data_IF_250855672764
#
_entry.id   IF_250855672764
#
_cell.length_a   1.000
_cell.length_b   1.000
_cell.length_c   1.000
_cell.angle_alpha   90.00
_cell.angle_beta   90.00
_cell.angle_gamma   90.00
#
_symmetry.space_group_name_H-M   'P 1'
#
loop_
_entity.id
_entity.type
_entity.pdbx_description
1 polymer ?
#
# COMPACT_ATOMS: atom_id res chain seq x y z
N UNK A 1 -48.93 48.02 27.87
CA UNK A 1 -48.50 48.44 26.51
C UNK A 1 -46.71 48.07 26.96
N UNK A 2 -46.30 46.62 26.33
CA UNK A 2 -46.74 46.04 25.20
C UNK A 2 -45.71 45.03 26.17
N UNK A 3 -46.20 43.11 25.76
CA UNK A 3 -45.29 42.41 25.03
C UNK A 3 -43.68 42.19 25.56
N UNK A 4 -43.43 41.22 26.27
CA UNK A 4 -42.24 40.54 26.34
C UNK A 4 -42.42 38.90 26.03
N UNK A 5 -42.09 38.32 24.82
CA UNK A 5 -42.53 37.14 24.10
C UNK A 5 -41.59 37.30 22.72
N UNK A 6 -40.13 37.09 23.24
CA UNK A 6 -39.42 36.65 22.25
C UNK A 6 -38.82 35.37 22.63
N UNK A 7 -39.45 34.39 22.36
CA UNK A 7 -39.22 32.91 22.26
C UNK A 7 -38.02 32.88 21.52
N UNK A 8 -36.59 32.71 21.93
CA UNK A 8 -35.09 32.28 21.03
C UNK A 8 -35.27 30.94 21.50
N UNK A 9 -34.84 30.31 20.16
CA UNK A 9 -35.21 28.78 19.87
C UNK A 9 -33.48 28.22 20.36
N UNK A 10 -34.05 27.41 21.47
CA UNK A 10 -32.32 27.07 21.42
C UNK A 10 -31.72 26.29 20.43
N UNK A 11 -30.80 26.29 19.71
CA UNK A 11 -30.37 24.83 18.95
C UNK A 11 -29.84 23.92 19.71
N UNK A 12 -30.19 22.59 19.48
CA UNK A 12 -29.61 21.38 20.44
C UNK A 12 -28.77 20.95 19.54
N UNK A 13 -27.58 21.22 20.73
CA UNK A 13 -26.10 21.10 20.13
C UNK A 13 -26.07 19.12 20.89
N UNK A 14 -26.41 18.69 19.42
CA UNK A 14 -26.49 17.37 19.41
C UNK A 14 -24.69 16.95 19.40
N UNK A 15 -23.90 16.94 20.37
CA UNK A 15 -22.95 15.92 20.54
C UNK A 15 -22.83 14.61 20.30
N UNK A 16 -22.37 14.29 18.95
CA UNK A 16 -22.67 12.38 18.55
C UNK A 16 -20.66 12.71 18.85
N UNK A 17 -20.59 12.20 19.36
CA UNK A 17 -19.36 11.75 20.39
C UNK A 17 -18.29 11.23 19.15
N UNK A 18 -17.07 11.62 18.88
CA UNK A 18 -15.87 10.41 17.98
C UNK A 18 -15.87 9.62 19.07
N UNK A 19 -16.46 8.78 18.64
CA UNK A 19 -16.33 7.06 18.51
C UNK A 19 -14.24 7.04 18.10
N UNK A 20 -13.89 7.11 18.45
CA UNK A 20 -12.48 6.26 18.15
C UNK A 20 -13.14 5.00 18.45
N UNK A 21 -13.44 4.09 16.97
CA UNK A 21 -13.05 2.36 17.07
C UNK A 21 -11.45 2.30 17.06
N UNK A 22 -10.88 2.49 18.59
CA UNK A 22 -9.94 1.54 18.80
C UNK A 22 -10.43 0.03 19.31
N UNK A 23 -10.55 -0.63 18.40
CA UNK A 23 -10.59 -2.12 18.90
C UNK A 23 -9.41 -2.73 18.71
N UNK A 24 -8.82 -3.18 19.62
CA UNK A 24 -7.46 -4.16 19.81
C UNK A 24 -7.95 -5.43 19.04
N UNK A 25 -7.36 -6.23 17.74
CA UNK A 25 -7.22 -7.25 17.48
C UNK A 25 -7.00 -8.07 18.75
N UNK A 26 -7.84 -8.20 18.99
CA UNK A 26 -8.07 -9.85 20.23
C UNK A 26 -7.51 -11.36 19.49
N UNK A 27 -6.90 -11.53 19.38
CA UNK A 27 -6.49 -12.90 18.74
C UNK A 27 -7.23 -13.48 19.56
N UNK A 28 -8.60 -14.21 18.45
CA UNK A 28 -9.10 -15.54 19.15
C UNK A 28 -8.23 -16.20 18.12
N UNK A 29 -7.20 -16.89 18.76
CA UNK A 29 -7.10 -18.41 18.38
C UNK A 29 -8.08 -18.94 18.82
N UNK A 30 -9.23 -19.46 17.77
CA UNK A 30 -9.40 -20.65 17.47
C UNK A 30 -8.66 -21.83 16.70
N UNK A 31 -8.75 -22.55 17.31
CA UNK A 31 -7.90 -23.90 16.43
C UNK A 31 -9.04 -23.90 15.20
N UNK A 32 -7.63 -24.20 14.36
CA UNK A 32 -8.46 -24.71 13.16
C UNK A 32 -8.80 -24.08 12.02
N UNK A 33 -8.92 -22.66 11.37
CA UNK A 33 -8.52 -22.06 10.13
C UNK A 33 -7.21 -21.65 9.78
N UNK A 34 -6.54 -22.25 8.72
CA UNK A 34 -5.62 -22.16 7.75
C UNK A 34 -6.41 -20.80 6.64
N UNK A 35 -5.84 -19.61 6.92
CA UNK A 35 -6.23 -18.88 5.68
C UNK A 35 -5.89 -20.08 4.52
N UNK A 36 -6.48 -19.75 3.22
CA UNK A 36 -6.13 -20.38 1.87
C UNK A 36 -4.76 -20.13 1.24
N UNK A 37 -3.87 -21.26 2.14
CA UNK A 37 -2.87 -21.29 1.69
C UNK A 37 -2.53 -21.65 -0.05
N UNK A 38 -3.06 -20.77 -0.79
CA UNK A 38 -3.24 -21.40 -2.62
C UNK A 38 -2.49 -19.93 -2.82
N UNK A 39 -0.57 -19.38 -2.27
CA UNK A 39 -0.92 -18.23 -3.05
C UNK A 39 0.97 -18.89 -3.46
N UNK A 40 1.37 -18.60 -4.61
CA UNK A 40 2.77 -18.67 -4.58
C UNK A 40 3.92 -18.29 -3.58
N UNK A 41 4.87 -18.83 -3.07
CA UNK A 41 6.04 -18.35 -2.77
C UNK A 41 6.68 -17.50 -3.57
N UNK A 42 6.13 -16.21 -3.23
CA UNK A 42 7.03 -15.26 -4.02
C UNK A 42 8.19 -14.99 -3.60
N UNK A 43 9.28 -15.79 -4.02
CA UNK A 43 10.94 -15.57 -3.69
C UNK A 43 11.36 -14.28 -3.38
N UNK A 44 10.68 -13.49 -3.87
CA UNK A 44 11.24 -11.94 -3.85
C UNK A 44 9.50 -10.93 -3.91
N UNK A 45 9.15 -10.11 -3.49
CA UNK A 45 9.01 -8.79 -3.54
C UNK A 45 8.94 -7.76 -4.59
N UNK A 46 8.59 -6.68 -5.33
CA UNK A 46 8.91 -5.46 -5.45
C UNK A 46 8.22 -4.22 -5.72
N UNK A 47 8.37 -3.09 -5.74
CA UNK A 47 8.10 -2.22 -5.56
C UNK A 47 8.46 -1.10 -6.05
N UNK A 48 7.74 -0.10 -6.58
CA UNK A 48 7.86 1.15 -7.75
C UNK A 48 7.87 2.24 -6.99
N UNK A 49 9.47 3.10 -7.23
CA UNK A 49 9.76 4.26 -7.10
C UNK A 49 10.78 4.91 -8.22
N UNK A 50 10.84 6.44 -7.88
CA UNK A 50 11.81 6.72 -8.66
C UNK A 50 13.36 7.07 -8.06
N UNK A 51 14.45 7.45 -8.91
CA UNK A 51 15.88 7.36 -8.34
C UNK A 51 15.96 8.32 -7.41
N UNK A 52 15.24 9.48 -7.49
CA UNK A 52 15.40 9.99 -6.21
C UNK A 52 14.30 9.66 -4.72
N UNK A 53 13.63 9.24 -4.86
CA UNK A 53 12.95 8.60 -3.90
C UNK A 53 13.58 7.90 -3.03
N UNK A 54 14.30 6.64 -3.98
CA UNK A 54 15.32 6.02 -3.59
C UNK A 54 16.60 6.66 -3.06
N UNK A 55 17.10 7.16 -3.67
CA UNK A 55 18.23 8.08 -2.98
C UNK A 55 17.98 8.66 -1.49
N UNK A 56 16.58 9.12 -1.74
CA UNK A 56 16.30 9.92 -0.64
C UNK A 56 15.80 8.56 0.81
N UNK A 57 15.56 7.49 0.41
CA UNK A 57 15.29 6.20 1.36
C UNK A 57 16.86 5.70 1.66
N UNK A 58 17.58 5.96 1.08
CA UNK A 58 18.95 5.63 1.68
C UNK A 58 19.57 6.25 2.75
N UNK A 59 19.27 7.72 2.49
CA UNK A 59 19.53 8.43 3.59
C UNK A 59 18.88 7.94 5.17
N UNK A 60 17.51 8.22 5.22
CA UNK A 60 16.81 8.00 6.18
C UNK A 60 16.42 6.50 6.52
N UNK A 61 17.25 5.43 5.52
CA UNK A 61 17.05 3.76 5.97
C UNK A 61 16.14 3.67 5.98
N UNK A 62 14.93 4.14 5.07
CA UNK A 62 14.05 3.32 4.93
C UNK A 62 12.59 3.85 3.18
N UNK A 63 11.91 3.41 2.48
CA UNK A 63 10.95 4.01 2.15
C UNK A 63 9.80 4.17 2.37
N UNK A 64 9.12 5.39 2.21
CA UNK A 64 7.76 5.81 2.78
C UNK A 64 6.97 6.53 1.73
N UNK A 65 6.16 5.80 0.99
CA UNK A 65 5.29 6.90 0.24
C UNK A 65 4.59 7.62 0.38
N UNK A 66 4.39 8.85 0.15
CA UNK A 66 3.82 9.70 0.14
C UNK A 66 1.53 9.28 0.58
N UNK A 67 1.51 8.37 -0.03
CA UNK A 67 0.20 7.60 0.42
C UNK A 67 0.32 7.10 1.44
N UNK A 68 1.59 6.32 2.33
CA UNK A 68 1.69 5.74 3.17
C UNK A 68 0.68 6.09 4.24
N UNK A 69 0.66 7.57 4.70
CA UNK A 69 0.01 8.45 5.62
C UNK A 69 -1.20 8.81 5.58
N UNK A 70 -1.63 8.26 4.52
CA UNK A 70 -3.78 8.11 3.97
C UNK A 70 -3.95 7.03 4.03
N UNK A 71 -2.81 5.59 3.25
CA UNK A 71 -3.38 4.42 3.19
C UNK A 71 -3.39 3.54 4.29
N UNK A 72 -2.21 3.59 5.14
CA UNK A 72 -1.60 2.85 6.00
C UNK A 72 -1.22 1.94 5.84
N UNK A 73 -0.66 1.55 4.35
CA UNK A 73 0.19 0.79 3.90
C UNK A 73 1.04 0.99 2.91
N UNK A 74 2.47 0.43 2.26
CA UNK A 74 3.52 0.63 0.94
C UNK A 74 2.50 -0.84 0.19
N UNK A 75 1.90 -0.15 -1.12
CA UNK A 75 1.74 -1.19 -1.88
C UNK A 75 3.16 -1.90 -2.50
N UNK A 76 3.15 -3.10 -2.93
CA UNK A 76 3.99 -3.83 -3.45
C UNK A 76 3.32 -4.97 -4.41
N UNK A 77 4.41 -5.90 -5.04
CA UNK A 77 3.71 -6.86 -6.32
C UNK A 77 4.26 -7.73 -6.12
N UNK A 78 4.05 -9.52 -6.80
CA UNK A 78 4.67 -10.19 -7.19
C UNK A 78 5.53 -9.38 -8.23
N UNK A 79 6.66 -9.80 -9.21
CA UNK A 79 7.51 -9.63 -9.94
C UNK A 79 6.71 -9.71 -11.50
N UNK A 80 5.73 -10.88 -11.17
CA UNK A 80 4.38 -11.12 -12.63
C UNK A 80 3.70 -10.12 -12.73
N UNK A 81 3.45 -9.62 -11.46
CA UNK A 81 1.90 -8.71 -11.54
C UNK A 81 2.47 -7.11 -11.45
N UNK A 82 3.47 -6.54 -11.52
CA UNK A 82 4.12 -5.11 -11.17
C UNK A 82 4.14 -4.05 -12.60
N UNK A 83 3.62 -4.62 -13.57
CA UNK A 83 3.67 -3.97 -14.79
C UNK A 83 2.26 -3.80 -14.69
N UNK A 84 1.27 -4.04 -14.22
CA UNK A 84 -0.09 -3.41 -14.16
C UNK A 84 -0.86 -2.59 -13.41
N UNK A 85 0.26 -2.45 -12.28
CA UNK A 85 -0.40 -0.90 -11.12
C UNK A 85 0.96 0.20 -12.21
N UNK A 86 1.96 -0.56 -13.05
CA UNK A 86 3.18 0.50 -14.08
C UNK A 86 2.36 1.34 -14.83
N UNK A 87 1.16 0.18 -15.49
CA UNK A 87 0.83 0.63 -16.66
C UNK A 87 -0.51 1.63 -16.75
N UNK A 88 -0.86 1.55 -15.14
CA UNK A 88 -1.85 2.41 -14.89
C UNK A 88 -1.67 3.92 -13.89
N UNK A 89 -0.58 3.79 -13.44
CA UNK A 89 -0.15 4.80 -12.76
C UNK A 89 0.66 5.89 -13.19
N UNK A 90 1.80 5.09 -13.78
CA UNK A 90 3.07 5.67 -14.33
C UNK A 90 3.43 5.53 -16.19
N UNK A 91 2.05 5.12 -16.93
CA UNK A 91 2.43 5.12 -18.33
C UNK A 91 3.37 5.94 -19.02
N UNK A 92 4.48 5.84 -19.95
CA UNK A 92 5.20 6.63 -20.49
C UNK A 92 5.87 7.12 -19.76
N UNK A 93 6.15 6.99 -18.19
CA UNK A 93 7.24 7.52 -17.74
C UNK A 93 8.65 6.64 -17.56
N UNK A 94 9.62 6.87 -17.98
CA UNK A 94 10.96 6.40 -17.98
C UNK A 94 11.94 6.34 -16.85
N UNK A 95 11.66 7.01 -15.79
CA UNK A 95 12.38 7.75 -14.50
C UNK A 95 12.02 6.32 -13.32
N UNK A 96 11.46 5.11 -13.82
CA UNK A 96 10.62 4.17 -12.66
C UNK A 96 12.04 3.46 -11.90
N UNK A 97 11.98 3.21 -10.92
CA UNK A 97 13.12 2.04 -10.24
C UNK A 97 12.11 1.14 -9.83
N UNK A 98 12.72 -0.21 -9.67
CA UNK A 98 12.11 -0.97 -9.46
C UNK A 98 12.81 -1.77 -8.33
N UNK A 99 12.39 -1.72 -6.69
CA UNK A 99 13.29 -2.01 -5.74
C UNK A 99 12.77 -3.52 -5.95
N UNK A 100 13.60 -4.65 -5.77
CA UNK A 100 13.55 -6.01 -5.52
C UNK A 100 14.32 -6.03 -3.80
N UNK A 101 12.49 -6.88 -3.29
CA UNK A 101 12.69 -7.07 -1.61
C UNK A 101 12.47 -8.66 -1.36
N UNK A 102 13.56 -8.94 -0.39
CA UNK A 102 13.50 -10.04 0.09
C UNK A 102 12.21 -10.06 1.38
N UNK A 103 11.17 -10.99 1.25
CA UNK A 103 10.46 -10.75 1.97
C UNK A 103 10.74 -11.36 3.58
N UNK A 104 11.61 -11.79 3.80
CA UNK A 104 12.28 -12.43 5.08
C UNK A 104 13.07 -11.65 5.59
N UNK A 105 13.39 -9.99 5.55
CA UNK A 105 13.79 -9.32 5.77
C UNK A 105 13.34 -8.13 6.09
N UNK A 106 11.52 -8.49 5.75
CA UNK A 106 10.83 -7.71 6.38
C UNK A 106 10.05 -7.24 7.81
N UNK A 107 9.97 -6.20 8.18
CA UNK A 107 9.60 -6.67 10.01
C UNK A 107 8.65 -6.32 10.09
N UNK A 108 7.55 -5.64 9.33
CA UNK A 108 6.12 -5.35 9.06
C UNK A 108 5.66 -6.62 8.61
N UNK A 109 4.33 -6.94 8.99
CA UNK A 109 3.39 -7.56 8.39
C UNK A 109 3.07 -7.61 6.52
N UNK A 110 2.80 -8.38 5.74
CA UNK A 110 2.85 -8.36 4.39
C UNK A 110 1.54 -9.14 4.35
N UNK A 111 0.07 -8.40 3.55
CA UNK A 111 -0.87 -8.95 3.73
C UNK A 111 -1.25 -8.79 2.08
N UNK A 112 -1.66 -9.94 1.36
CA UNK A 112 -2.45 -10.06 0.45
C UNK A 112 -3.43 -10.00 -0.11
N UNK A 113 -4.22 -8.94 -0.80
CA UNK A 113 -5.52 -8.22 -0.59
C UNK A 113 -5.91 -8.17 -1.95
N UNK A 114 -6.96 -8.42 -2.12
CA UNK A 114 -7.64 -8.41 -3.49
C UNK A 114 -7.06 -6.90 -4.82
N UNK A 115 -7.13 -6.72 -5.87
CA UNK A 115 -6.59 -6.06 -6.13
C UNK A 115 -7.81 -5.29 -6.52
N UNK A 116 -7.80 -4.13 -7.76
CA UNK A 116 -9.06 -3.31 -8.33
C UNK A 116 -9.88 -4.06 -9.54
N UNK A 117 -10.67 -3.61 -9.80
CA UNK A 117 -11.55 -4.02 -10.66
C UNK A 117 -10.88 -4.11 -12.35
N UNK A 118 -9.95 -3.59 -12.59
CA UNK A 118 -9.42 -3.68 -13.54
C UNK A 118 -8.05 -4.95 -13.68
N UNK A 119 -7.78 -5.37 -12.62
CA UNK A 119 -7.17 -6.41 -12.23
C UNK A 119 -7.88 -7.98 -12.86
N UNK A 120 -6.98 -9.16 -13.55
CA UNK A 120 -7.56 -10.20 -13.51
C UNK A 120 -8.22 -10.41 -12.59
N UNK A 121 -9.21 -11.63 -12.30
CA UNK A 121 -10.15 -12.07 -11.26
C UNK A 121 -9.31 -12.89 -10.56
N UNK A 122 -10.41 -12.38 -9.04
CA UNK A 122 -9.10 -12.94 -7.60
C UNK A 122 -7.44 -12.48 -7.45
N UNK A 123 -7.07 -11.70 -8.30
CA UNK A 123 -5.59 -11.46 -8.59
C UNK A 123 -5.59 -10.40 -7.04
N UNK A 124 -4.42 -11.24 -6.15
CA UNK A 124 -3.91 -10.08 -5.01
C UNK A 124 -2.66 -9.40 -4.99
N UNK A 125 -3.19 -8.08 -4.87
CA UNK A 125 -1.35 -7.60 -4.45
C UNK A 125 -1.11 -7.69 -3.00
N UNK A 126 0.36 -7.82 -2.94
CA UNK A 126 0.67 -7.71 -1.20
C UNK A 126 0.95 -6.13 -0.83
N UNK A 127 0.27 -5.91 0.46
CA UNK A 127 0.43 -4.78 0.99
C UNK A 127 1.30 -4.84 1.88
N UNK A 128 2.23 -3.96 2.30
CA UNK A 128 3.49 -4.21 3.60
C UNK A 128 2.60 -3.16 4.68
N UNK A 129 2.24 -2.98 5.83
CA UNK A 129 1.88 -2.79 6.48
C UNK A 129 2.87 -1.82 7.60
N UNK A 130 3.99 -1.29 7.38
CA UNK A 130 5.00 -0.63 7.53
C UNK A 130 5.93 -0.23 6.79
N UNK A 131 6.76 0.98 7.50
CA UNK A 131 7.72 0.93 6.12
C UNK A 131 9.02 0.31 5.63
N UNK A 132 9.36 0.04 4.07
CA UNK A 132 9.97 -0.76 3.59
C UNK A 132 11.58 -0.22 4.26
N UNK A 133 12.16 -0.90 4.67
CA UNK A 133 13.51 -0.67 4.90
C UNK A 133 14.26 -1.54 4.30
N UNK A 134 15.23 0.15 4.02
CA UNK A 134 16.44 -0.06 2.59
C UNK A 134 17.22 -1.10 2.74
N UNK A 135 17.69 -1.98 3.89
CA UNK A 135 18.40 -3.03 3.73
C UNK A 135 17.33 -4.08 2.91
N UNK A 136 15.84 -4.90 3.29
CA UNK A 136 15.31 -5.56 2.95
C UNK A 136 15.38 -5.37 1.26
N UNK A 137 16.07 -4.30 0.40
CA UNK A 137 16.00 -4.58 -1.04
C UNK A 137 17.20 -5.10 -1.02
N UNK A 138 17.37 -5.74 -1.61
CA UNK A 138 18.27 -6.89 -2.28
C UNK A 138 18.34 -6.51 -3.74
N UNK A 139 18.26 -6.21 -4.08
CA UNK A 139 18.69 -5.16 -5.94
C UNK A 139 17.78 -4.06 -6.40
N UNK A 140 18.43 -3.01 -6.88
CA UNK A 140 17.63 -1.97 -8.00
C UNK A 140 17.93 -2.53 -9.68
N UNK A 141 16.34 -2.28 -10.03
CA UNK A 141 16.58 -2.28 -11.92
C UNK A 141 15.61 -1.12 -11.86
N UNK A 142 16.29 -0.66 -13.16
CA UNK A 142 15.51 0.57 -14.14
C UNK A 142 14.65 -0.08 -14.52
N UNK A 143 13.39 0.29 -14.64
CA UNK A 143 11.98 -0.29 -15.05
C UNK A 143 11.15 0.65 -16.09
N UNK A 144 11.99 0.50 -17.72
CA UNK A 144 11.24 1.11 -18.44
C UNK A 144 10.28 0.73 -19.33
N UNK A 145 9.42 1.78 -19.83
CA UNK A 145 8.66 1.08 -20.60
C UNK A 145 9.12 0.71 -22.10
N UNK A 146 8.13 -0.24 -22.94
CA UNK A 146 8.51 -0.31 -24.37
C UNK A 146 8.28 0.91 -25.49
N UNK A 147 8.71 0.99 -26.44
CA UNK A 147 8.82 2.45 -27.18
C UNK A 147 7.05 3.09 -27.48
N UNK A 148 5.73 2.34 -27.27
CA UNK A 148 4.58 2.61 -26.69
C UNK A 148 4.41 3.47 -25.68
N UNK A 149 5.28 3.02 -24.84
CA UNK A 149 4.93 3.43 -23.35
C UNK A 149 4.37 2.62 -22.41
N UNK A 150 4.05 1.15 -22.63
CA UNK A 150 3.66 0.29 -21.87
C UNK A 150 4.95 -0.44 -21.41
N UNK A 151 4.60 -0.97 -20.31
CA UNK A 151 5.42 -1.75 -19.30
C UNK A 151 5.03 -3.20 -19.33
N UNK A 152 5.99 -3.93 -19.60
CA UNK A 152 5.97 -5.51 -19.60
C UNK A 152 6.70 -6.27 -18.33
N UNK A 153 6.11 -7.66 -17.84
CA UNK A 153 6.83 -8.17 -16.90
C UNK A 153 8.30 -7.96 -16.88
N UNK A 154 8.75 -7.33 -15.74
CA UNK A 154 10.53 -7.43 -15.42
C UNK A 154 10.92 -8.58 -15.29
N UNK A 155 12.82 -8.31 -15.71
CA UNK A 155 13.55 -9.36 -16.20
C UNK A 155 14.79 -8.97 -14.76
N UNK A 156 14.41 -9.87 -13.30
CA UNK A 156 14.91 -10.05 -12.21
C UNK A 156 16.46 -10.90 -12.39
#
# INVERSE_FOLDING_TARGET
MENAGNRAFEPESKSVGAQLLTKPWTCGIADGMTAPDDQPAASVLVHLCTDDEWAHALTVGHREPESFATVGFIHLSAPEQVHLPANRLYAGRADLLLLVIDPGRLSAPVVWESGVPSDPDGMRFPHLYGLLPVDAVVATRPYRPDPSGVFGPPQL
#
